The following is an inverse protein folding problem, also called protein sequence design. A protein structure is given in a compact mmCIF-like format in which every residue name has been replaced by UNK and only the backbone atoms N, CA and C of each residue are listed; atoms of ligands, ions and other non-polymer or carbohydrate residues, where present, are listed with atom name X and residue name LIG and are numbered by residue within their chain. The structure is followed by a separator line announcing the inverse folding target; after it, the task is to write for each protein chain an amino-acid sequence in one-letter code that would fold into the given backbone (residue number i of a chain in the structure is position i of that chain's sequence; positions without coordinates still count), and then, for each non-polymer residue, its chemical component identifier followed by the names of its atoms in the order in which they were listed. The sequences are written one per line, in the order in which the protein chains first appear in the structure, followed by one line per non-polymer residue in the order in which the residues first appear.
data_IF_224544099560
#
_entry.id   IF_224544099560
#
_cell.length_a   1.000
_cell.length_b   1.000
_cell.length_c   1.000
_cell.angle_alpha   90.00
_cell.angle_beta   90.00
_cell.angle_gamma   90.00
#
_symmetry.space_group_name_H-M   'P 1'
#
loop_
_entity.id
_entity.type
_entity.pdbx_description
1 polymer ?
#
# COMPACT_ATOMS: atom_id res chain seq x y z
N UNK A 1 8.13 -1.51 5.15
CA UNK A 1 7.83 -2.69 4.75
C UNK A 1 7.65 -3.63 5.59
N UNK A 2 7.84 -4.51 6.71
CA UNK A 2 8.84 -5.49 7.20
C UNK A 2 9.46 -6.47 6.72
N UNK A 3 8.94 -6.87 5.20
CA UNK A 3 9.90 -7.75 4.69
C UNK A 3 10.81 -7.28 4.09
N UNK A 4 10.87 -6.03 3.85
CA UNK A 4 12.69 -5.19 3.49
C UNK A 4 13.64 -5.61 4.73
N UNK A 5 13.08 -5.17 5.56
CA UNK A 5 13.64 -4.80 7.17
C UNK A 5 14.34 -6.62 7.88
N UNK A 6 13.23 -7.05 7.02
CA UNK A 6 13.70 -8.76 7.34
C UNK A 6 15.06 -9.34 6.72
N UNK A 7 15.15 -8.97 5.58
CA UNK A 7 15.79 -8.91 4.44
C UNK A 7 16.96 -8.01 4.77
N UNK A 8 17.40 -7.40 5.51
CA UNK A 8 18.49 -6.47 5.94
C UNK A 8 18.25 -5.10 5.33
N UNK A 9 17.27 -4.36 4.67
CA UNK A 9 17.44 -3.14 4.52
C UNK A 9 17.45 -2.66 6.13
N UNK A 10 18.40 -1.76 6.22
CA UNK A 10 18.42 -0.40 7.24
C UNK A 10 17.65 0.49 7.71
N UNK A 11 17.34 1.09 5.91
CA UNK A 11 16.25 1.78 5.85
C UNK A 11 15.02 1.47 4.68
N UNK A 12 14.05 1.69 5.51
CA UNK A 12 12.92 1.99 4.13
C UNK A 12 12.08 3.36 4.15
N UNK A 13 12.42 3.28 3.18
CA UNK A 13 11.62 5.06 2.98
C UNK A 13 10.92 5.62 2.04
N UNK A 14 9.60 6.31 2.20
CA UNK A 14 8.78 6.77 1.66
C UNK A 14 7.13 5.67 1.79
N UNK A 15 6.24 6.22 1.45
CA UNK A 15 4.93 5.45 1.68
C UNK A 15 3.91 5.03 0.93
N UNK A 16 4.92 4.92 -0.36
CA UNK A 16 4.31 4.52 -1.84
C UNK A 16 4.42 3.02 -1.95
N UNK A 17 3.00 1.87 -1.77
CA UNK A 17 2.92 0.84 -1.52
C UNK A 17 3.66 0.00 -2.89
N UNK A 18 3.25 0.74 -4.22
CA UNK A 18 3.68 0.34 -5.13
C UNK A 18 5.23 -0.16 -5.23
N UNK A 19 5.84 1.27 -4.94
CA UNK A 19 7.65 1.40 -5.11
C UNK A 19 7.87 0.13 -3.68
N UNK A 20 7.15 0.04 -2.45
CA UNK A 20 7.94 -0.60 -1.66
C UNK A 20 7.75 -1.83 -2.13
N UNK A 21 6.67 -2.44 -2.73
CA UNK A 21 6.77 -4.02 -3.67
C UNK A 21 7.96 -3.87 -4.70
N UNK A 22 8.20 -2.70 -5.69
CA UNK A 22 8.89 -3.38 -6.28
C UNK A 22 10.17 -3.27 -5.67
N UNK A 23 11.06 -2.88 -4.97
CA UNK A 23 11.32 -3.10 -3.94
C UNK A 23 11.79 -4.61 -3.52
N UNK A 24 11.23 -4.59 -3.03
CA UNK A 24 10.53 -6.38 -2.79
C UNK A 24 10.63 -7.51 -3.37
N UNK A 25 10.12 -7.30 -4.83
CA UNK A 25 10.62 -7.78 -6.15
C UNK A 25 11.91 -8.23 -6.44
N UNK A 26 12.33 -7.21 -5.79
CA UNK A 26 14.43 -7.78 -6.25
C UNK A 26 15.19 -8.78 -5.46
N UNK A 27 14.26 -8.55 -4.36
CA UNK A 27 14.33 -10.18 -3.51
C UNK A 27 13.45 -11.37 -3.52
N UNK A 28 12.25 -10.87 -3.81
CA UNK A 28 11.42 -12.31 -4.30
C UNK A 28 10.29 -12.33 -5.51
N UNK A 29 10.14 -12.05 -6.45
CA UNK A 29 9.69 -12.14 -7.56
C UNK A 29 7.87 -12.25 -7.44
N UNK A 30 7.29 -12.88 -6.12
CA UNK A 30 6.25 -13.29 -6.25
C UNK A 30 5.48 -11.58 -5.92
N UNK A 31 6.09 -10.51 -5.51
CA UNK A 31 5.70 -9.38 -5.09
C UNK A 31 5.32 -8.19 -6.41
N UNK A 32 6.05 -8.58 -7.45
CA UNK A 32 5.57 -7.65 -8.60
C UNK A 32 3.68 -8.07 -9.19
N UNK A 33 3.97 -9.56 -8.82
CA UNK A 33 1.90 -9.75 -8.90
C UNK A 33 1.23 -9.36 -7.56
N UNK A 34 1.73 -9.03 -6.56
CA UNK A 34 1.00 -8.10 -5.21
C UNK A 34 1.27 -6.37 -5.23
N UNK A 35 2.40 -6.12 -6.26
CA UNK A 35 2.27 -4.81 -6.82
C UNK A 35 1.11 -4.20 -7.40
N UNK A 36 1.07 -4.82 -8.84
CA UNK A 36 -0.04 -4.65 -9.54
C UNK A 36 -1.33 -4.85 -8.50
N UNK A 37 -1.34 -5.61 -8.14
CA UNK A 37 -2.54 -5.71 -6.66
C UNK A 37 -3.07 -4.57 -6.28
N UNK A 38 -2.17 -4.19 -5.21
CA UNK A 38 -2.07 -3.33 -4.10
C UNK A 38 -1.84 -1.80 -4.39
N UNK A 39 -0.83 -1.42 -5.55
CA UNK A 39 -0.63 0.01 -5.59
C UNK A 39 -1.91 0.65 -5.51
N UNK A 40 -3.05 0.29 -5.68
CA UNK A 40 -4.37 1.59 -5.46
C UNK A 40 -4.12 2.09 -4.32
N UNK A 41 -4.17 1.16 -2.93
CA UNK A 41 -3.89 1.78 -2.18
C UNK A 41 -3.04 3.22 -1.73
N UNK A 42 -1.84 3.64 -2.74
CA UNK A 42 -0.96 4.29 -2.36
C UNK A 42 -2.17 6.41 -3.10
N UNK A 43 -3.37 5.81 -3.47
CA UNK A 43 -4.31 7.09 -3.97
C UNK A 43 -4.84 7.22 -2.37
N UNK A 44 -4.65 6.57 -1.55
CA UNK A 44 -5.77 6.80 -0.13
C UNK A 44 -4.39 7.29 0.79
N UNK A 45 -3.14 7.81 0.48
CA UNK A 45 -2.30 8.20 1.50
C UNK A 45 -2.95 9.76 1.72
N UNK A 46 -2.65 10.43 0.97
CA UNK A 46 -2.76 12.09 1.05
C UNK A 46 -4.54 12.27 1.13
N UNK A 47 -4.90 11.80 -0.33
CA UNK A 47 -6.43 12.36 -0.14
C UNK A 47 -7.54 12.01 0.69
N UNK A 48 -6.99 11.59 1.48
CA UNK A 48 -7.99 10.84 2.73
C UNK A 48 -7.82 11.88 3.98
N UNK A 49 -6.75 13.09 3.86
CA UNK A 49 -6.48 13.54 5.08
C UNK A 49 -6.64 14.91 5.27
N UNK A 50 -5.87 15.45 3.38
CA UNK A 50 -5.88 16.39 3.64
C UNK A 50 -6.97 17.21 2.67
N UNK A 51 -7.83 18.26 2.71
CA UNK A 51 -9.00 18.87 1.51
C UNK A 51 -7.94 19.32 0.71
N UNK A 52 -7.01 20.19 0.48
CA UNK A 52 -6.41 21.03 -0.64
C UNK A 52 -5.47 19.54 -1.11
N UNK A 53 -5.70 18.02 -1.42
CA UNK A 53 -5.64 17.44 -2.44
C UNK A 53 -6.31 17.05 -3.27
N UNK A 54 -7.63 17.73 -3.00
CA UNK A 54 -9.05 17.32 -3.74
C UNK A 54 -9.17 18.36 -4.52
N UNK A 55 -9.91 18.51 -5.65
CA UNK A 55 -10.45 19.66 -6.38
C UNK A 55 -11.81 20.77 -5.74
N UNK A 56 -12.29 19.68 -4.73
CA UNK A 56 -12.95 20.69 -3.76
C UNK A 56 -13.24 19.75 -2.81
N UNK A 57 -14.79 20.49 -2.01
CA UNK A 57 -14.90 19.26 -0.81
C UNK A 57 -13.83 19.11 0.40
N UNK A 58 -14.21 18.01 1.16
CA UNK A 58 -13.71 17.57 2.08
C UNK A 58 -13.10 15.89 1.88
N UNK A 59 -12.17 15.13 2.72
CA UNK A 59 -12.09 13.69 2.03
C UNK A 59 -13.29 13.13 2.94
N UNK A 60 -13.88 13.78 4.11
CA UNK A 60 -15.26 12.95 4.80
C UNK A 60 -16.36 12.41 3.70
N UNK A 61 -16.51 13.67 2.71
CA UNK A 61 -17.63 13.33 1.89
C UNK A 61 -17.01 12.99 0.39
N UNK A 62 -15.43 13.03 -0.28
CA UNK A 62 -14.86 12.39 -1.48
C UNK A 62 -14.69 10.91 -1.30
N UNK A 63 -14.95 10.21 -0.24
CA UNK A 63 -14.90 8.77 0.57
C UNK A 63 -16.01 8.51 0.55
N UNK A 64 -15.88 6.91 -0.09
CA UNK A 64 -17.23 6.41 0.74
C UNK A 64 -17.43 4.97 0.92
N UNK A 65 -18.25 4.02 1.56
CA UNK A 65 -18.27 2.57 2.26
C UNK A 65 -17.61 2.07 0.69
N UNK A 66 -17.74 2.13 -0.54
CA UNK A 66 -17.30 1.14 -1.46
C UNK A 66 -15.46 1.51 -1.38
N UNK A 67 -15.08 2.61 -1.18
CA UNK A 67 -13.72 3.04 -0.95
C UNK A 67 -13.23 2.35 0.07
N UNK A 68 -14.37 2.30 1.25
CA UNK A 68 -12.95 1.83 2.33
C UNK A 68 -12.78 0.33 2.23
N UNK A 69 -14.52 -0.58 1.38
CA UNK A 69 -14.21 -1.70 1.78
C UNK A 69 -13.33 -2.46 0.36
N UNK A 70 -12.95 -1.60 -0.24
CA UNK A 70 -12.03 -1.96 -1.54
C UNK A 70 -10.40 -1.90 -1.16
N UNK A 71 -10.28 -0.03 0.22
CA UNK A 71 -9.18 -0.01 0.71
C UNK A 71 -8.58 -1.38 1.95
N UNK A 72 -10.05 -1.87 2.33
CA UNK A 72 -9.66 -2.88 3.34
C UNK A 72 -9.22 -4.56 2.80
N UNK A 73 -9.86 -4.64 1.59
CA UNK A 73 -9.57 -5.85 1.13
C UNK A 73 -8.51 -6.08 0.37
N UNK A 74 -7.70 -5.07 -0.16
CA UNK A 74 -6.33 -4.99 -0.47
C UNK A 74 -5.56 -4.87 0.99
N UNK A 75 -5.58 -4.21 1.45
CA UNK A 75 -4.63 -4.17 3.15
C UNK A 75 -4.70 -5.62 3.45
N UNK A 76 -5.90 -6.34 3.41
CA UNK A 76 -5.92 -7.71 4.00
C UNK A 76 -5.01 -8.55 3.14
N UNK A 77 -5.13 -8.17 1.71
CA UNK A 77 -4.13 -9.18 1.23
C UNK A 77 -3.02 -9.01 1.02
N UNK A 78 -2.40 -7.61 1.33
CA UNK A 78 -1.10 -7.49 1.65
C UNK A 78 -0.75 -8.50 2.37
N UNK A 79 -1.22 -7.93 3.90
CA UNK A 79 -0.92 -8.27 4.84
C UNK A 79 -0.45 -9.90 4.66
N UNK A 80 -1.48 -10.78 4.42
CA UNK A 80 -1.49 -12.11 4.30
C UNK A 80 -0.38 -12.52 3.40
N UNK A 81 0.18 -11.68 2.65
CA UNK A 81 1.15 -12.44 1.81
C UNK A 81 1.93 -11.78 2.41
N UNK A 82 2.37 -10.91 3.02
CA UNK A 82 3.93 -10.48 3.50
C UNK A 82 4.27 -11.68 4.67
N UNK A 83 2.78 -11.80 5.51
CA UNK A 83 2.80 -12.71 6.69
C UNK A 83 3.51 -14.05 6.19
N UNK A 84 2.97 -14.43 5.05
CA UNK A 84 3.66 -15.73 4.42
C UNK A 84 4.64 -15.99 3.67
N UNK A 85 5.57 -14.83 3.90
CA UNK A 85 6.66 -14.20 3.06
C UNK A 85 7.84 -13.99 4.59
N UNK A 86 7.30 -13.73 5.37
CA UNK A 86 8.13 -13.92 6.76
C UNK A 86 8.13 -15.26 7.87
N UNK A 87 7.81 -16.44 7.15
CA UNK A 87 7.38 -17.32 8.20
C UNK A 87 9.25 -18.25 7.15
#
# INVERSE_FOLDING_TARGET
MAFLYSHGAEEVWGHSIAELAYDAEKLDKEFGGLRATVAPLDKYYIPTRYPGSLPGGIPAEAFDAKDAERALELAKRTINFVKKKLI
#
